data_IF_055447768719
#
_entry.id   IF_055447768719
#
_cell.length_a   1.000
_cell.length_b   1.000
_cell.length_c   1.000
_cell.angle_alpha   90.00
_cell.angle_beta   90.00
_cell.angle_gamma   90.00
#
_symmetry.space_group_name_H-M   'P 1'
#
loop_
_entity.id
_entity.type
_entity.pdbx_description
1 polymer ?
#
# COMPACT_ATOMS: atom_id res chain seq x y z
N UNK A 1 2.23 14.05 13.01
CA UNK A 1 3.13 13.26 13.28
C UNK A 1 4.23 12.76 13.20
N UNK A 2 5.30 12.44 13.89
CA UNK A 2 6.50 12.06 13.44
C UNK A 2 6.81 11.05 12.83
N UNK A 3 8.38 10.69 12.05
CA UNK A 3 8.09 9.06 11.35
C UNK A 3 8.25 8.10 12.09
N UNK A 4 8.39 8.18 13.79
CA UNK A 4 8.24 7.20 13.79
C UNK A 4 7.48 7.22 14.85
N UNK A 5 6.12 7.73 14.80
CA UNK A 5 4.95 7.22 14.97
C UNK A 5 3.70 6.72 13.97
N UNK A 6 4.68 7.63 12.49
CA UNK A 6 3.48 7.54 11.76
C UNK A 6 3.96 5.59 11.06
N UNK A 7 5.68 5.67 11.54
CA UNK A 7 5.87 4.17 11.39
C UNK A 7 5.16 3.36 12.22
N UNK A 8 5.21 3.67 13.39
CA UNK A 8 4.15 2.49 14.47
C UNK A 8 2.65 2.44 14.29
N UNK A 9 2.29 3.49 13.46
CA UNK A 9 0.80 3.08 12.93
C UNK A 9 0.32 2.29 12.07
N UNK A 10 1.32 2.52 11.08
CA UNK A 10 1.58 1.13 9.78
C UNK A 10 1.53 -0.24 10.43
N UNK A 11 3.15 -0.44 11.38
CA UNK A 11 3.11 -1.28 11.75
C UNK A 11 2.03 -2.13 12.07
N UNK A 12 1.04 -1.35 13.12
CA UNK A 12 -0.13 -1.93 14.05
C UNK A 12 -0.89 -1.87 13.09
N UNK A 13 -1.28 -1.59 11.98
CA UNK A 13 -2.46 -1.48 11.15
C UNK A 13 -1.91 -3.01 10.50
N UNK A 14 -1.20 -2.75 9.69
CA UNK A 14 -0.78 -4.05 8.25
C UNK A 14 0.72 -4.43 8.68
N UNK A 15 2.08 -4.74 9.54
CA UNK A 15 3.10 -5.16 9.76
C UNK A 15 2.75 -6.44 10.30
N UNK A 16 4.00 -6.95 9.83
CA UNK A 16 3.79 -8.51 10.34
C UNK A 16 3.23 -9.64 9.06
N UNK A 17 3.17 -9.19 7.86
CA UNK A 17 3.39 -9.61 6.70
C UNK A 17 3.45 -9.06 5.21
N UNK A 18 4.30 -9.99 4.81
CA UNK A 18 5.29 -9.69 3.62
C UNK A 18 4.74 -8.40 3.30
N UNK A 19 3.84 -8.33 2.33
CA UNK A 19 3.58 -7.34 1.75
C UNK A 19 3.48 -5.68 3.11
N UNK A 20 2.81 -5.93 3.77
CA UNK A 20 2.25 -4.63 4.67
C UNK A 20 3.84 -4.08 5.23
N UNK A 21 4.78 -5.35 5.19
CA UNK A 21 5.99 -4.76 5.62
C UNK A 21 6.51 -3.83 4.62
N UNK A 22 6.05 -4.22 3.20
CA UNK A 22 7.01 -3.12 1.98
C UNK A 22 6.29 -2.14 1.81
N UNK A 23 4.85 -2.40 2.26
CA UNK A 23 4.20 -0.84 2.30
C UNK A 23 5.09 0.12 3.18
N UNK A 24 5.56 -0.56 4.81
CA UNK A 24 5.35 0.21 5.92
C UNK A 24 7.08 0.79 5.52
N UNK A 25 8.05 -0.03 4.92
CA UNK A 25 9.67 0.16 4.21
C UNK A 25 9.57 1.36 3.23
N UNK A 26 8.59 1.25 2.23
CA UNK A 26 8.37 2.41 1.05
C UNK A 26 7.57 3.87 1.78
N UNK A 27 6.79 3.46 2.71
CA UNK A 27 6.29 5.21 3.06
C UNK A 27 7.03 5.64 3.89
N UNK A 28 7.82 5.11 4.91
CA UNK A 28 8.97 5.40 5.60
C UNK A 28 10.01 6.31 5.40
N UNK A 29 10.39 5.14 4.23
CA UNK A 29 11.99 5.61 3.01
C UNK A 29 11.43 7.51 2.45
N UNK A 30 9.76 7.48 2.27
CA UNK A 30 9.33 8.61 1.48
C UNK A 30 8.92 9.85 2.74
N UNK A 31 8.67 9.18 3.64
CA UNK A 31 7.95 10.08 4.59
C UNK A 31 8.16 11.36 4.49
N UNK A 32 9.38 11.82 4.55
CA UNK A 32 10.21 13.71 4.95
C UNK A 32 10.37 14.03 3.14
N UNK A 33 9.80 13.25 2.39
CA UNK A 33 10.26 13.35 0.45
C UNK A 33 9.30 14.44 0.27
N UNK A 34 10.14 15.67 -0.42
CA UNK A 34 9.68 16.82 -0.51
C UNK A 34 10.34 17.72 -2.44
N UNK A 35 9.60 18.24 -2.70
CA UNK A 35 10.19 18.94 -4.19
C UNK A 35 8.45 18.81 -5.12
N UNK A 36 8.67 19.45 -6.58
CA UNK A 36 7.67 19.42 -7.29
C UNK A 36 7.04 17.98 -7.58
N UNK A 37 7.40 17.00 -7.45
CA UNK A 37 6.83 15.97 -8.23
C UNK A 37 6.85 14.65 -6.77
N UNK A 38 7.28 15.35 -5.24
CA UNK A 38 7.28 14.37 -3.99
C UNK A 38 5.67 14.15 -3.77
N UNK A 39 5.53 12.57 -3.63
CA UNK A 39 4.37 12.23 -3.67
C UNK A 39 4.23 11.74 -1.68
N UNK A 40 3.29 11.94 -1.46
CA UNK A 40 2.51 12.08 -0.12
C UNK A 40 2.58 10.87 0.49
N UNK A 41 2.41 9.96 1.52
CA UNK A 41 2.25 8.28 1.66
C UNK A 41 0.60 8.02 1.48
N UNK A 42 -0.13 9.69 1.19
CA UNK A 42 -1.63 8.84 0.65
C UNK A 42 -1.83 8.55 -0.86
N UNK A 43 -0.91 9.43 -1.60
CA UNK A 43 -0.85 9.50 -3.20
C UNK A 43 -0.02 8.55 -3.50
N UNK A 44 0.76 7.72 -2.81
CA UNK A 44 1.75 6.39 -3.28
C UNK A 44 0.94 5.17 -2.86
N UNK A 45 0.03 5.33 -1.75
CA UNK A 45 -0.85 4.17 -1.50
C UNK A 45 -2.01 3.82 -2.51
N UNK A 46 -3.05 5.12 -2.53
CA UNK A 46 -4.03 5.44 -3.53
C UNK A 46 -3.48 4.62 -5.59
N UNK A 47 -2.13 5.02 -5.93
CA UNK A 47 -1.51 4.44 -6.93
C UNK A 47 -1.30 2.99 -7.06
N UNK A 48 -0.80 2.58 -5.70
CA UNK A 48 -0.56 1.18 -5.08
C UNK A 48 -2.02 0.57 -5.74
N UNK A 49 -3.25 1.03 -4.75
CA UNK A 49 -4.39 0.54 -4.98
C UNK A 49 -4.68 0.51 -6.24
N UNK A 50 -4.62 1.11 -7.13
CA UNK A 50 -5.33 1.48 -8.48
C UNK A 50 -4.58 0.53 -9.41
N UNK A 51 -3.40 0.69 -8.99
CA UNK A 51 -2.49 -0.57 -10.07
C UNK A 51 -2.83 -1.64 -9.60
N UNK A 52 -2.83 -2.07 -8.77
CA UNK A 52 -3.13 -3.44 -8.13
C UNK A 52 -4.76 -3.80 -8.30
N UNK A 53 -5.82 -3.05 -8.12
CA UNK A 53 -7.21 -3.84 -8.63
C UNK A 53 -7.02 -3.69 -10.41
N UNK A 54 -6.47 -2.74 -10.76
CA UNK A 54 -6.46 -3.26 -13.07
C UNK A 54 -5.66 -4.12 -13.33
N UNK A 55 -4.31 -5.06 -12.29
CA UNK A 55 -3.93 -5.92 -12.23
C UNK A 55 -4.75 -7.32 -12.15
N UNK A 56 -5.74 -7.24 -11.07
CA UNK A 56 -6.44 -8.26 -10.54
C UNK A 56 -7.82 -8.21 -11.43
N UNK A 57 -8.19 -7.32 -12.31
CA UNK A 57 -9.06 -7.26 -13.42
C UNK A 57 -8.15 -7.89 -14.70
N UNK A 58 -7.46 -7.70 -14.33
CA UNK A 58 -6.59 -8.07 -16.07
C UNK A 58 -6.30 -9.75 -15.79
N UNK A 59 -6.14 -10.28 -14.86
CA UNK A 59 -5.60 -11.71 -14.29
C UNK A 59 -7.22 -12.14 -14.41
N UNK A 60 -8.29 -11.38 -13.91
CA UNK A 60 -9.84 -12.23 -13.89
C UNK A 60 -9.96 -12.65 -15.57
N UNK A 61 -9.81 -11.65 -16.04
CA UNK A 61 -10.13 -11.87 -17.61
C UNK A 61 -9.01 -12.52 -18.36
N UNK A 62 -8.00 -12.83 -17.67
CA UNK A 62 -7.41 -13.86 -18.16
C UNK A 62 -7.55 -15.04 -17.92
N UNK A 63 -8.90 -15.72 -17.05
CA UNK A 63 -9.22 -16.73 -16.34
C UNK A 63 -7.83 -17.38 -15.62
N UNK A 64 -6.67 -16.67 -14.84
CA UNK A 64 -6.21 -16.51 -13.58
C UNK A 64 -6.34 -16.02 -12.33
N UNK A 65 -7.60 -16.58 -11.83
CA UNK A 65 -8.36 -16.67 -10.63
C UNK A 65 -7.28 -16.76 -9.71
N UNK A 66 -6.32 -17.56 -9.71
CA UNK A 66 -5.28 -17.34 -8.25
C UNK A 66 -4.66 -16.14 -7.97
N UNK A 67 -4.19 -15.65 -8.89
CA UNK A 67 -3.41 -14.61 -9.47
C UNK A 67 -4.13 -12.95 -9.28
N UNK A 68 -5.51 -12.75 -9.40
CA UNK A 68 -6.61 -12.13 -8.96
C UNK A 68 -6.58 -12.23 -8.12
N UNK A 69 -7.01 -12.90 -6.82
CA UNK A 69 -6.72 -13.11 -5.02
C UNK A 69 -5.76 -12.74 -4.68
N UNK A 70 -4.38 -12.93 -5.07
CA UNK A 70 -3.39 -12.38 -4.35
C UNK A 70 -3.23 -11.05 -4.61
N UNK A 71 -3.85 -10.56 -6.04
CA UNK A 71 -3.90 -8.49 -5.95
C UNK A 71 -4.90 -8.11 -5.18
N UNK A 72 -6.14 -8.53 -5.04
CA UNK A 72 -7.03 -8.19 -3.83
C UNK A 72 -6.56 -8.84 -2.57
N UNK A 73 -6.39 -9.42 -2.57
CA UNK A 73 -5.20 -9.55 -0.92
C UNK A 73 -4.74 -8.11 -0.66
N UNK A 74 -4.11 -7.94 -1.61
CA UNK A 74 -2.49 -6.84 -1.37
C UNK A 74 -3.41 -5.37 -1.16
N UNK A 75 -4.65 -5.58 -2.09
CA UNK A 75 -5.58 -4.35 -2.26
C UNK A 75 -6.29 -3.59 -0.46
N UNK A 76 -6.60 -5.00 0.21
CA UNK A 76 -7.15 -4.91 1.26
C UNK A 76 -6.17 -4.73 2.33
N UNK A 77 -5.03 -4.97 2.29
CA UNK A 77 -3.31 -4.12 2.87
C UNK A 77 -3.28 -3.08 2.74
N UNK A 78 -3.40 -2.69 1.53
CA UNK A 78 -3.00 -1.22 1.37
C UNK A 78 -4.18 -0.34 1.63
N UNK A 79 -5.57 -0.73 1.14
CA UNK A 79 -6.69 0.09 2.41
C UNK A 79 -6.60 0.27 3.53
N UNK A 80 -6.25 -0.78 4.32
CA UNK A 80 -6.05 -0.56 5.56
C UNK A 80 -4.76 -0.10 6.04
N UNK A 81 -3.86 0.48 5.43
CA UNK A 81 -2.59 0.98 5.66
C UNK A 81 -3.16 2.70 5.22
N UNK A 82 -3.85 3.04 4.45
CA UNK A 82 -4.45 4.18 3.81
C UNK A 82 -5.36 4.53 4.73
N UNK A 83 -6.00 3.94 5.39
CA UNK A 83 -7.57 3.99 6.76
C UNK A 83 -6.93 4.18 7.83
N UNK A 84 -5.69 3.73 8.02
CA UNK A 84 -4.36 3.90 9.16
C UNK A 84 -4.04 5.39 9.32
N UNK A 85 -3.64 5.92 8.30
CA UNK A 85 -2.81 7.13 8.06
C UNK A 85 -3.95 8.42 7.83
N UNK A 86 -5.17 8.28 7.15
CA UNK A 86 -6.37 9.29 6.87
C UNK A 86 -6.59 10.04 8.43
#
# INVERSE_FOLDING_TARGET
MTKEEFKKTLETAVGGTAYGDEIIEDLVAHFDETGKYAQNAKDRLDERIATLKGWAKKHEAEGQADKAAEELAKVAIAEKALAAIA
#
